data_IF_447183085145
#
_entry.id   IF_447183085145
#
_cell.length_a   1.000
_cell.length_b   1.000
_cell.length_c   1.000
_cell.angle_alpha   90.00
_cell.angle_beta   90.00
_cell.angle_gamma   90.00
#
_symmetry.space_group_name_H-M   'P 1'
#
loop_
_entity.id
_entity.type
_entity.pdbx_description
1 polymer ?
#
# COMPACT_ATOMS: atom_id res chain seq x y z
N UNK A 1 -8.55 -18.19 1.38
CA UNK A 1 -9.45 -18.71 -0.42
C UNK A 1 -9.24 -20.05 -0.51
N UNK A 2 -9.64 -21.10 -1.22
CA UNK A 2 -9.05 -22.23 -2.20
C UNK A 2 -8.87 -21.54 -3.61
N UNK A 3 -7.79 -21.76 -4.02
CA UNK A 3 -7.01 -21.67 -5.21
C UNK A 3 -6.51 -22.81 -6.05
N UNK A 4 -6.94 -23.19 -7.42
CA UNK A 4 -6.05 -24.43 -8.34
C UNK A 4 -4.95 -23.84 -8.44
N UNK A 5 -3.60 -24.07 -8.22
CA UNK A 5 -2.17 -23.92 -8.74
C UNK A 5 -1.57 -24.56 -9.13
N UNK A 6 -0.72 -24.32 -10.25
CA UNK A 6 0.30 -25.48 -10.56
C UNK A 6 1.76 -25.31 -10.10
N UNK A 7 1.71 -26.40 -9.07
CA UNK A 7 2.97 -26.52 -8.12
C UNK A 7 4.28 -27.53 -8.77
N UNK A 8 5.15 -26.88 -7.90
CA UNK A 8 6.11 -27.69 -8.85
C UNK A 8 7.12 -27.81 -7.55
N UNK A 9 7.68 -29.14 -7.17
CA UNK A 9 8.24 -29.57 -5.42
C UNK A 9 9.44 -29.34 -5.36
N UNK A 10 10.19 -28.96 -6.70
CA UNK A 10 11.97 -28.56 -6.86
C UNK A 10 11.65 -27.67 -8.22
N UNK A 11 12.79 -27.06 -8.30
CA UNK A 11 13.01 -25.80 -9.36
C UNK A 11 13.44 -26.85 -10.91
N UNK A 12 12.73 -26.82 -11.54
CA UNK A 12 12.86 -27.60 -12.91
C UNK A 12 11.66 -29.07 -12.94
N UNK A 13 11.30 -29.74 -11.86
CA UNK A 13 10.44 -30.18 -12.16
C UNK A 13 9.21 -30.42 -12.61
N UNK A 14 8.68 -31.61 -13.00
CA UNK A 14 6.94 -31.45 -13.27
C UNK A 14 6.04 -31.22 -12.85
N UNK A 15 5.37 -29.81 -13.10
CA UNK A 15 3.99 -29.08 -12.36
C UNK A 15 2.97 -30.03 -12.38
N UNK A 16 2.57 -29.79 -10.96
CA UNK A 16 1.13 -30.54 -10.71
C UNK A 16 0.18 -29.82 -10.23
N UNK A 17 -1.40 -29.66 -10.52
CA UNK A 17 -2.42 -28.83 -10.26
C UNK A 17 -2.89 -29.39 -8.96
N UNK A 18 -2.71 -28.88 -7.96
CA UNK A 18 -3.00 -28.52 -6.79
C UNK A 18 -3.57 -27.41 -6.10
N UNK A 19 -5.14 -27.84 -5.40
CA UNK A 19 -5.83 -27.34 -4.64
C UNK A 19 -5.52 -26.20 -3.43
N UNK A 20 -4.82 -25.07 -3.62
CA UNK A 20 -4.03 -24.69 -1.97
C UNK A 20 -5.18 -23.95 -1.74
N UNK A 21 -4.93 -24.45 0.10
CA UNK A 21 -5.77 -23.30 0.60
C UNK A 21 -4.67 -22.05 0.88
N UNK A 22 -4.92 -20.61 0.44
CA UNK A 22 -4.23 -19.44 0.76
C UNK A 22 -4.97 -19.14 1.95
N UNK A 23 -3.93 -19.00 3.15
CA UNK A 23 -4.23 -17.87 3.63
C UNK A 23 -3.49 -17.21 3.81
N UNK A 24 -4.29 -15.51 2.57
CA UNK A 24 -3.64 -14.30 2.93
C UNK A 24 -5.35 -13.41 3.09
N UNK A 25 -5.44 -12.49 3.69
CA UNK A 25 -5.95 -11.28 3.59
C UNK A 25 -5.22 -10.13 2.33
N UNK A 26 -6.19 -9.27 1.60
CA UNK A 26 -4.99 -8.50 1.27
C UNK A 26 -4.66 -7.84 2.34
N UNK A 27 -3.08 -7.36 1.90
CA UNK A 27 -2.58 -6.39 2.73
C UNK A 27 -3.20 -5.06 2.90
N UNK A 28 -3.56 -4.79 4.10
CA UNK A 28 -4.34 -3.88 4.86
C UNK A 28 -5.65 -4.11 4.96
N UNK A 29 -6.10 -5.38 5.33
CA UNK A 29 -7.67 -5.79 5.84
C UNK A 29 -7.42 -6.68 6.70
N UNK A 30 -8.50 -6.73 7.49
CA UNK A 30 -8.53 -7.42 8.73
C UNK A 30 -9.31 -8.81 7.90
N UNK A 31 -8.94 -10.36 8.66
CA UNK A 31 -8.99 -11.30 8.21
C UNK A 31 -10.74 -11.67 8.48
N UNK A 32 -11.38 -12.56 7.89
CA UNK A 32 -13.00 -12.97 7.78
C UNK A 32 -12.95 -13.45 9.37
N UNK A 33 -14.03 -13.22 9.88
CA UNK A 33 -14.17 -14.14 11.16
C UNK A 33 -13.62 -13.16 12.49
N UNK A 34 -12.83 -12.01 12.29
CA UNK A 34 -12.37 -11.08 13.38
C UNK A 34 -13.48 -9.97 14.04
N UNK A 35 -13.45 -10.14 15.10
CA UNK A 35 -14.71 -9.67 15.84
C UNK A 35 -13.53 -7.79 16.62
N UNK A 36 -14.62 -7.09 16.76
CA UNK A 36 -13.59 -6.36 17.89
C UNK A 36 -14.71 -5.73 18.77
N UNK A 37 -14.62 -5.67 19.73
CA UNK A 37 -15.47 -5.55 20.74
C UNK A 37 -15.20 -3.93 21.23
N UNK A 38 -16.17 -3.24 21.40
CA UNK A 38 -15.87 -1.80 21.40
C UNK A 38 -17.09 -1.30 22.45
N UNK A 39 -16.60 -0.66 23.96
CA UNK A 39 -17.45 -0.04 24.58
C UNK A 39 -18.41 1.05 24.17
N UNK A 40 -19.56 0.74 24.54
CA UNK A 40 -20.34 1.74 24.13
C UNK A 40 -20.21 3.03 24.21
N UNK A 41 -19.99 3.67 25.41
CA UNK A 41 -19.57 5.09 25.60
C UNK A 41 -18.64 5.57 24.61
N UNK A 42 -18.20 4.78 24.05
CA UNK A 42 -17.31 5.38 23.13
C UNK A 42 -17.88 5.64 21.83
N UNK A 43 -19.54 5.07 21.41
CA UNK A 43 -20.06 4.93 20.31
C UNK A 43 -21.70 5.97 21.13
N UNK A 44 -21.57 6.77 22.11
CA UNK A 44 -22.93 7.37 23.18
C UNK A 44 -22.37 9.01 21.91
N UNK A 45 -23.47 9.65 22.29
CA UNK A 45 -23.78 11.19 21.69
C UNK A 45 -22.94 11.25 20.32
N UNK A 46 -23.94 10.13 19.17
CA UNK A 46 -23.90 10.28 17.80
C UNK A 46 -22.64 9.91 17.28
N UNK A 47 -21.41 9.43 17.74
CA UNK A 47 -19.79 8.99 17.24
C UNK A 47 -20.21 7.67 16.84
N UNK A 48 -19.42 7.66 15.13
CA UNK A 48 -19.16 6.53 14.46
C UNK A 48 -18.27 6.06 14.29
N UNK A 49 -18.57 4.69 13.95
CA UNK A 49 -17.28 3.73 13.46
C UNK A 49 -17.38 3.48 12.24
N UNK A 50 -16.43 3.65 11.10
CA UNK A 50 -16.62 3.04 10.17
C UNK A 50 -15.22 2.52 10.12
N UNK A 51 -15.20 1.58 9.12
CA UNK A 51 -13.87 0.76 8.63
C UNK A 51 -13.39 1.59 7.10
N UNK A 52 -12.18 1.97 6.64
CA UNK A 52 -11.68 2.66 5.70
C UNK A 52 -10.69 1.78 4.51
N UNK A 53 -10.40 1.22 3.53
CA UNK A 53 -9.56 0.60 3.12
C UNK A 53 -9.12 1.71 2.10
N UNK A 54 -8.39 2.02 1.78
CA UNK A 54 -7.02 2.67 0.63
C UNK A 54 -8.08 4.08 0.68
N UNK A 55 -8.82 4.63 1.22
CA UNK A 55 -9.46 5.98 1.57
C UNK A 55 -10.89 5.65 0.93
N UNK A 56 -11.32 4.48 0.85
CA UNK A 56 -12.92 4.53 0.35
C UNK A 56 -13.46 4.80 -1.11
N UNK A 57 -12.41 5.44 -1.69
CA UNK A 57 -12.88 6.28 -2.89
C UNK A 57 -12.39 5.45 -4.31
N UNK A 58 -13.37 5.53 -5.00
CA UNK A 58 -13.36 4.95 -6.39
C UNK A 58 -11.46 5.63 -7.27
N UNK A 59 -10.85 5.08 -7.21
CA UNK A 59 -9.04 5.51 -7.91
C UNK A 59 -9.14 6.29 -9.09
N UNK A 60 -10.07 5.64 -10.18
CA UNK A 60 -10.77 6.53 -11.64
C UNK A 60 -10.78 7.79 -11.59
N UNK A 61 -11.86 8.01 -10.55
CA UNK A 61 -12.42 9.20 -10.09
C UNK A 61 -11.34 10.40 -9.50
N UNK A 62 -11.05 9.59 -7.82
CA UNK A 62 -10.20 10.42 -6.93
C UNK A 62 -8.35 10.73 -7.32
N UNK A 63 -8.05 10.24 -8.09
CA UNK A 63 -6.99 9.93 -8.22
C UNK A 63 -6.29 11.15 -9.02
N UNK A 64 -7.47 11.51 -10.12
CA UNK A 64 -7.45 12.85 -11.20
C UNK A 64 -7.56 14.42 -10.67
N UNK A 65 -8.31 13.94 -9.02
CA UNK A 65 -8.40 15.00 -8.42
C UNK A 65 -7.73 15.54 -7.31
N UNK A 66 -6.81 14.54 -6.56
CA UNK A 66 -5.70 14.38 -5.86
C UNK A 66 -4.69 15.23 -7.10
N UNK A 67 -4.14 14.53 -8.17
CA UNK A 67 -2.88 15.53 -9.17
C UNK A 67 -3.77 17.19 -9.24
N UNK A 68 -4.99 17.33 -9.36
CA UNK A 68 -5.66 18.50 -9.61
C UNK A 68 -5.17 19.49 -8.15
N UNK A 69 -5.43 19.29 -7.06
CA UNK A 69 -5.36 19.65 -5.99
C UNK A 69 -3.80 19.49 -5.85
N UNK A 70 -2.72 18.93 -6.04
CA UNK A 70 -1.34 18.82 -6.05
C UNK A 70 -0.89 20.02 -6.88
N UNK A 71 -1.05 20.17 -8.04
CA UNK A 71 -0.94 21.23 -9.60
C UNK A 71 -1.03 22.43 -9.14
N UNK A 72 -2.47 22.81 -8.02
CA UNK A 72 -2.47 23.69 -7.43
C UNK A 72 -2.34 24.17 -6.17
N UNK A 73 -1.23 23.16 -5.41
CA UNK A 73 -0.53 23.66 -4.37
C UNK A 73 -1.40 23.28 -3.18
N UNK A 74 -2.49 22.80 -3.16
CA UNK A 74 -3.40 22.68 -1.72
C UNK A 74 -3.01 20.89 -1.19
N UNK A 75 -2.54 20.06 -2.08
CA UNK A 75 -2.05 18.92 -1.59
C UNK A 75 -0.18 19.32 -1.84
N UNK A 76 0.41 18.79 -0.82
CA UNK A 76 1.94 19.33 -0.94
C UNK A 76 2.50 17.60 -0.29
N UNK A 77 3.07 17.13 -1.23
CA UNK A 77 3.54 15.68 -0.84
C UNK A 77 4.97 15.32 -1.07
N UNK A 78 5.47 17.12 -1.64
CA UNK A 78 7.06 16.98 -1.89
C UNK A 78 7.69 16.50 -0.78
N UNK A 79 7.47 17.31 0.75
CA UNK A 79 7.79 17.16 1.60
C UNK A 79 7.78 15.93 2.23
N UNK A 80 7.11 14.76 1.66
CA UNK A 80 7.37 13.72 2.40
C UNK A 80 8.37 12.55 1.38
N UNK A 81 8.26 13.07 0.41
CA UNK A 81 9.53 11.95 -0.80
C UNK A 81 10.50 12.28 -0.16
N UNK A 82 11.62 11.18 -0.33
CA UNK A 82 12.80 10.46 -0.32
C UNK A 82 13.09 10.23 -1.41
N UNK A 83 14.19 10.86 -2.39
CA UNK A 83 14.11 9.84 -3.87
C UNK A 83 15.63 9.07 -3.60
N UNK A 84 16.01 7.92 -4.09
CA UNK A 84 16.75 6.78 -3.67
C UNK A 84 16.99 6.14 -5.02
N UNK A 85 18.07 6.38 -5.64
CA UNK A 85 18.34 5.29 -7.06
C UNK A 85 18.14 3.89 -6.44
N UNK A 86 17.73 3.37 -8.08
CA UNK A 86 17.05 1.77 -8.04
C UNK A 86 18.57 1.01 -6.82
N UNK A 87 19.84 1.36 -7.49
CA UNK A 87 20.67 0.53 -6.80
C UNK A 87 20.53 0.63 -5.36
N UNK A 88 20.24 1.50 -4.66
CA UNK A 88 20.00 1.46 -2.99
C UNK A 88 18.89 1.45 -2.80
N UNK A 89 18.40 0.34 -2.72
CA UNK A 89 17.02 0.19 -2.38
C UNK A 89 17.19 -0.24 -1.59
N UNK A 90 18.04 -1.30 -0.39
CA UNK A 90 18.16 -1.66 0.34
C UNK A 90 18.31 -0.53 1.90
N UNK A 91 18.72 0.37 1.11
CA UNK A 91 18.58 1.96 2.23
C UNK A 91 17.48 2.77 2.11
N UNK A 92 17.09 2.92 0.92
CA UNK A 92 15.89 3.20 1.32
C UNK A 92 14.62 2.60 1.98
N UNK A 93 14.93 1.58 2.17
CA UNK A 93 14.16 0.38 2.99
C UNK A 93 14.20 0.40 4.33
N UNK A 94 15.81 0.26 4.68
CA UNK A 94 15.89 0.74 6.03
C UNK A 94 15.67 2.73 6.54
N UNK A 95 15.97 3.41 5.90
CA UNK A 95 15.24 4.70 5.93
C UNK A 95 13.81 4.81 6.05
N UNK A 96 13.01 3.77 5.19
CA UNK A 96 11.42 3.65 5.99
C UNK A 96 11.33 2.80 6.79
N UNK A 97 11.74 1.92 7.14
CA UNK A 97 11.48 1.27 8.79
C UNK A 97 11.74 2.02 9.61
N UNK A 98 13.16 2.96 10.02
CA UNK A 98 13.08 3.96 10.49
C UNK A 98 12.58 5.03 10.80
N UNK A 99 12.02 5.45 10.05
CA UNK A 99 10.94 6.51 9.74
C UNK A 99 11.73 7.90 9.49
N UNK A 100 13.02 7.75 8.99
CA UNK A 100 13.50 8.76 8.47
C UNK A 100 13.45 8.76 7.12
N UNK A 101 12.51 8.29 6.15
CA UNK A 101 11.82 8.14 4.83
C UNK A 101 10.48 8.16 5.15
N UNK A 102 9.77 9.26 4.76
CA UNK A 102 8.03 8.87 5.26
C UNK A 102 7.45 8.59 3.91
N UNK A 103 8.00 8.66 2.95
CA UNK A 103 8.13 7.64 1.61
C UNK A 103 9.32 7.90 0.38
N UNK A 104 9.87 6.54 0.77
CA UNK A 104 10.75 6.22 -0.78
C UNK A 104 10.11 6.18 -1.77
N UNK A 105 10.82 6.66 -3.05
CA UNK A 105 10.42 6.76 -4.05
C UNK A 105 12.00 6.45 -4.56
N UNK A 106 11.89 5.13 -5.32
CA UNK A 106 13.18 4.50 -6.20
C UNK A 106 12.99 5.03 -7.82
N UNK A 107 14.08 5.80 -8.31
CA UNK A 107 14.07 6.20 -9.68
C UNK A 107 14.57 4.88 -10.26
N UNK A 108 13.89 4.65 -11.12
CA UNK A 108 14.23 3.05 -12.14
C UNK A 108 15.07 2.87 -13.33
N UNK A 109 15.35 4.61 -13.76
CA UNK A 109 15.83 4.58 -15.42
C UNK A 109 16.80 5.70 -15.04
N UNK A 110 17.77 5.78 -13.85
CA UNK A 110 19.22 6.48 -14.15
C UNK A 110 19.21 8.00 -14.47
N UNK A 111 18.08 8.53 -14.85
CA UNK A 111 17.33 10.12 -15.67
C UNK A 111 16.65 10.36 -13.86
N UNK A 112 16.78 11.21 -13.32
CA UNK A 112 15.96 12.11 -12.85
C UNK A 112 14.61 12.45 -12.95
N UNK A 113 13.87 11.56 -13.27
CA UNK A 113 12.48 11.92 -13.27
C UNK A 113 12.29 12.94 -12.35
N UNK A 114 12.39 14.51 -12.79
CA UNK A 114 11.79 15.48 -12.68
C UNK A 114 10.59 15.98 -11.93
N UNK A 115 10.33 15.44 -10.59
CA UNK A 115 9.31 16.01 -10.22
C UNK A 115 10.32 17.09 -9.55
N UNK A 116 10.59 18.51 -10.28
CA UNK A 116 10.92 19.73 -9.62
C UNK A 116 10.22 20.15 -8.77
N UNK A 117 11.14 20.24 -7.08
CA UNK A 117 9.97 21.33 -6.45
C UNK A 117 9.71 22.76 -7.15
N UNK A 118 8.61 23.07 -7.70
CA UNK A 118 8.08 24.16 -8.05
C UNK A 118 8.21 25.68 -7.11
#
# INVERSE_FOLDING_TARGET
>A
MKVTAAVVAEKGARFRLETLELAEPAVGSARKGVEATLEMALVQHGRTLRGCIQGDAPAEEFIPQLFEHWRNRQLRVEPLVAYYDFADINRAVEDSLSGRAVKAVLRIDGEAAGIKPQ
#
